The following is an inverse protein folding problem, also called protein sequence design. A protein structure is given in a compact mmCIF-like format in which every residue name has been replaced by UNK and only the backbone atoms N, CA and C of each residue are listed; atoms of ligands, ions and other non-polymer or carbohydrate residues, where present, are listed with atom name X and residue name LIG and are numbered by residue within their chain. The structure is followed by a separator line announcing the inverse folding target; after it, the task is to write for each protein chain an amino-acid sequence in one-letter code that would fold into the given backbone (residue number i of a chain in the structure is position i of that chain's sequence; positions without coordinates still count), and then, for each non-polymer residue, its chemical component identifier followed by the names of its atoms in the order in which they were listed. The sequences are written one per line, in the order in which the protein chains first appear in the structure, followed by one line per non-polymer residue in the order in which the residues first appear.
data_IF_282768775757
#
_entry.id   IF_282768775757
#
_cell.length_a   1.000
_cell.length_b   1.000
_cell.length_c   1.000
_cell.angle_alpha   90.00
_cell.angle_beta   90.00
_cell.angle_gamma   90.00
#
_symmetry.space_group_name_H-M   'P 1'
#
loop_
_entity.id
_entity.type
_entity.pdbx_description
1 polymer ?
#
# COMPACT_ATOMS: atom_id res chain seq x y z
N UNK A 1 -37.88 -20.94 15.14
CA UNK A 1 -36.65 -21.79 15.73
C UNK A 1 -35.68 -20.95 14.35
N UNK A 2 -35.58 -20.17 14.60
CA UNK A 2 -33.82 -19.86 13.50
C UNK A 2 -33.61 -18.12 13.90
N UNK A 3 -33.11 -18.11 14.95
CA UNK A 3 -32.74 -16.63 15.67
C UNK A 3 -31.98 -16.84 16.60
N UNK A 4 -31.46 -17.57 16.75
CA UNK A 4 -30.26 -17.97 17.94
C UNK A 4 -28.91 -18.23 17.67
N UNK A 5 -28.84 -18.98 16.57
CA UNK A 5 -27.77 -19.16 16.44
C UNK A 5 -26.67 -18.67 15.21
N UNK A 6 -26.97 -17.33 14.69
CA UNK A 6 -26.38 -16.18 14.15
C UNK A 6 -25.88 -15.47 14.98
N UNK A 7 -26.33 -15.15 16.52
CA UNK A 7 -26.09 -14.41 17.53
C UNK A 7 -24.48 -14.75 18.02
N UNK A 8 -23.93 -16.03 17.77
CA UNK A 8 -22.55 -16.57 18.59
C UNK A 8 -21.21 -16.90 17.82
N UNK A 9 -21.19 -16.28 16.35
CA UNK A 9 -20.18 -16.30 15.40
C UNK A 9 -18.97 -15.53 15.44
N UNK A 10 -19.30 -14.89 16.02
CA UNK A 10 -18.41 -13.39 15.78
C UNK A 10 -17.60 -12.86 17.08
N UNK A 11 -17.22 -13.17 18.40
CA UNK A 11 -17.05 -12.99 19.39
C UNK A 11 -16.54 -13.31 20.20
N UNK A 12 -14.74 -13.27 19.61
CA UNK A 12 -13.81 -13.66 20.54
C UNK A 12 -13.48 -12.36 21.49
N UNK A 13 -13.64 -11.91 22.36
CA UNK A 13 -13.70 -10.73 23.31
C UNK A 13 -11.83 -10.75 24.15
N UNK A 14 -11.27 -10.21 24.09
CA UNK A 14 -10.07 -10.16 24.66
C UNK A 14 -10.03 -9.63 25.78
N UNK A 15 -9.42 -9.49 26.31
CA UNK A 15 -9.25 -9.11 28.00
C UNK A 15 -9.35 -7.81 28.31
N UNK A 16 -9.07 -6.75 27.27
CA UNK A 16 -8.99 -5.78 27.65
C UNK A 16 -10.29 -4.56 27.17
N UNK A 17 -11.52 -5.17 26.57
CA UNK A 17 -12.31 -4.72 26.29
C UNK A 17 -12.61 -3.48 24.99
N UNK A 18 -11.24 -3.09 24.30
CA UNK A 18 -11.05 -2.62 23.07
C UNK A 18 -11.59 -3.20 22.05
N UNK A 19 -12.63 -3.42 21.24
CA UNK A 19 -12.84 -3.56 20.06
C UNK A 19 -12.33 -2.63 19.00
N UNK A 20 -10.73 -3.21 18.64
CA UNK A 20 -10.77 -2.39 17.30
C UNK A 20 -11.60 -3.12 15.93
N UNK A 21 -12.11 -2.16 15.39
CA UNK A 21 -13.22 -3.12 14.20
C UNK A 21 -12.08 -3.48 13.22
N UNK A 22 -12.75 -4.73 13.28
CA UNK A 22 -12.24 -5.36 11.74
C UNK A 22 -12.13 -4.18 10.45
N UNK A 23 -11.45 -3.90 9.45
CA UNK A 23 -11.58 -2.98 8.47
C UNK A 23 -11.42 -1.46 8.59
N UNK A 24 -10.45 -1.05 9.32
CA UNK A 24 -9.64 0.22 9.38
C UNK A 24 -9.48 0.93 8.57
N UNK A 25 -8.61 0.21 7.73
CA UNK A 25 -7.52 0.37 6.33
C UNK A 25 -9.14 0.81 5.41
N UNK A 26 -9.95 -0.11 5.05
CA UNK A 26 -10.89 -0.24 4.24
C UNK A 26 -11.86 0.72 4.59
N UNK A 27 -12.56 0.80 5.71
CA UNK A 27 -13.30 2.30 5.85
C UNK A 27 -12.47 3.53 5.83
N UNK A 28 -11.19 4.00 6.36
CA UNK A 28 -10.81 4.97 6.11
C UNK A 28 -10.33 5.51 4.74
N UNK A 29 -10.48 4.53 3.86
CA UNK A 29 -10.36 4.70 2.28
C UNK A 29 -11.78 5.04 1.76
N UNK A 30 -13.31 4.73 2.07
CA UNK A 30 -14.24 5.07 1.74
C UNK A 30 -14.43 6.55 2.36
N UNK A 31 -14.28 6.37 3.89
CA UNK A 31 -14.48 7.86 4.68
C UNK A 31 -13.79 8.83 3.78
N UNK A 32 -12.34 9.18 3.54
CA UNK A 32 -11.84 9.83 2.53
C UNK A 32 -12.27 10.21 0.93
N UNK A 33 -12.90 8.58 0.42
CA UNK A 33 -13.46 8.97 -0.63
C UNK A 33 -14.79 10.08 -0.59
N UNK A 34 -15.69 9.70 0.48
CA UNK A 34 -17.17 10.26 0.78
C UNK A 34 -16.72 11.61 0.90
N UNK A 35 -15.71 12.34 1.76
CA UNK A 35 -15.13 13.66 1.43
C UNK A 35 -14.46 13.89 0.62
N UNK A 36 -13.99 13.52 -0.71
CA UNK A 36 -13.45 13.61 -1.69
C UNK A 36 -14.78 14.55 -2.55
N UNK A 37 -15.83 13.20 -2.86
CA UNK A 37 -17.38 13.44 -3.51
C UNK A 37 -17.78 14.66 -3.17
N UNK A 38 -17.55 14.44 -1.72
CA UNK A 38 -18.94 16.13 -0.35
C UNK A 38 -17.91 16.99 -1.62
N UNK A 39 -16.31 17.16 -1.84
CA UNK A 39 -15.99 18.62 -1.90
C UNK A 39 -15.68 18.80 -3.58
N UNK A 40 -16.13 17.73 -4.39
CA UNK A 40 -15.53 17.58 -5.74
C UNK A 40 -14.23 17.35 -6.11
N UNK A 41 -13.01 17.03 -5.12
CA UNK A 41 -12.01 16.70 -5.28
C UNK A 41 -11.70 17.36 -4.04
N UNK A 42 -10.04 16.28 -3.66
CA UNK A 42 -9.21 16.98 -2.53
C UNK A 42 -8.08 17.22 -3.19
N UNK A 43 -7.36 18.42 -2.26
CA UNK A 43 -5.47 18.27 -2.72
C UNK A 43 -5.28 17.26 -1.84
N UNK A 44 -3.77 16.73 -2.32
CA UNK A 44 -2.96 15.52 -1.90
C UNK A 44 -2.55 15.85 -0.44
N UNK A 45 -2.35 16.93 -0.03
CA UNK A 45 -2.06 17.30 1.53
C UNK A 45 -3.70 17.08 2.52
N UNK A 46 -4.91 17.09 1.61
CA UNK A 46 -5.85 17.35 2.59
C UNK A 46 -6.17 15.77 2.43
N UNK A 47 -5.90 14.81 1.59
CA UNK A 47 -5.93 13.47 1.39
C UNK A 47 -5.25 13.04 2.66
N UNK A 48 -3.84 13.00 3.00
CA UNK A 48 -2.69 12.79 3.58
C UNK A 48 -3.22 13.23 4.98
N UNK A 49 -3.93 14.63 5.03
CA UNK A 49 -4.43 14.67 6.63
C UNK A 49 -5.49 14.18 7.09
N UNK A 50 -6.47 13.58 6.18
CA UNK A 50 -7.74 12.83 6.77
C UNK A 50 -7.02 11.40 6.84
N UNK A 51 -5.74 11.19 6.20
CA UNK A 51 -5.61 9.64 6.88
C UNK A 51 -4.58 9.81 8.03
N UNK A 52 -4.53 10.88 8.81
CA UNK A 52 -3.67 10.89 9.85
C UNK A 52 -2.40 10.05 9.85
N UNK A 53 -2.26 9.18 10.89
CA UNK A 53 -1.71 8.37 11.46
C UNK A 53 -1.03 7.29 10.38
N UNK A 54 -2.19 7.17 9.58
CA UNK A 54 -1.41 6.12 8.49
C UNK A 54 -1.73 6.66 7.11
N UNK A 55 -1.66 8.07 6.73
CA UNK A 55 -0.85 8.96 5.59
C UNK A 55 0.29 8.37 4.51
N UNK A 56 1.59 7.75 5.51
CA UNK A 56 2.54 6.53 4.93
C UNK A 56 1.82 6.15 3.98
N UNK A 57 0.99 4.83 4.60
CA UNK A 57 0.55 3.68 3.86
C UNK A 57 -0.21 4.31 2.73
N UNK A 58 -1.44 4.94 3.02
CA UNK A 58 -1.88 5.71 1.76
C UNK A 58 -1.05 6.49 0.98
N UNK A 59 -0.15 7.40 1.00
CA UNK A 59 0.92 7.58 0.32
C UNK A 59 1.46 6.95 -0.74
N UNK A 60 1.72 5.54 -0.20
CA UNK A 60 2.01 4.20 -0.98
C UNK A 60 0.88 3.74 -1.94
N UNK A 61 -0.23 3.70 -1.20
CA UNK A 61 -1.28 3.70 -2.87
C UNK A 61 -1.63 4.20 -3.72
N UNK A 62 -1.60 5.39 -3.37
CA UNK A 62 -1.92 6.42 -4.00
C UNK A 62 -0.93 6.62 -5.05
N UNK A 63 0.41 6.74 -4.69
CA UNK A 63 1.59 6.46 -5.73
C UNK A 63 1.61 4.85 -6.53
N UNK A 64 1.27 4.00 -6.12
CA UNK A 64 1.73 3.02 -6.43
C UNK A 64 0.14 2.51 -7.61
N UNK A 65 -0.70 2.44 -7.38
CA UNK A 65 -2.08 2.22 -8.16
C UNK A 65 -1.98 2.99 -9.09
N UNK A 66 -1.07 4.28 -9.59
CA UNK A 66 -1.65 4.79 -10.76
C UNK A 66 -0.23 4.40 -12.13
N UNK A 67 1.04 3.72 -11.11
CA UNK A 67 1.58 2.90 -11.84
C UNK A 67 1.03 1.69 -12.47
N UNK A 68 0.09 1.14 -12.28
CA UNK A 68 -0.42 -0.07 -12.43
C UNK A 68 -0.96 0.31 -14.15
N UNK A 69 -1.33 1.37 -14.48
CA UNK A 69 -2.44 1.56 -15.64
C UNK A 69 -0.89 1.70 -16.61
N UNK A 70 -1.61 0.67 -17.80
CA UNK A 70 -0.37 0.82 -19.09
C UNK A 70 -0.23 2.56 -19.86
N UNK A 71 0.00 3.33 -19.25
CA UNK A 71 -0.37 4.45 -20.39
C UNK A 71 1.57 4.67 -20.76
N UNK A 72 1.71 4.49 -22.05
CA UNK A 72 2.63 5.29 -22.46
C UNK A 72 2.87 6.35 -22.17
N UNK A 73 4.63 6.11 -21.64
CA UNK A 73 4.94 7.19 -20.90
C UNK A 73 6.10 7.00 -20.47
N UNK A 74 6.94 7.92 -19.19
CA UNK A 74 7.49 7.98 -17.87
C UNK A 74 7.04 7.76 -16.83
N UNK A 75 5.73 7.44 -16.97
CA UNK A 75 4.53 7.48 -15.19
C UNK A 75 5.40 6.32 -13.94
N UNK A 76 6.26 5.46 -14.91
CA UNK A 76 6.41 4.23 -13.69
C UNK A 76 7.93 4.92 -13.18
N UNK A 77 8.98 5.67 -13.63
CA UNK A 77 9.99 6.69 -13.29
C UNK A 77 9.55 7.66 -12.48
N UNK A 78 8.17 8.55 -12.65
CA UNK A 78 7.95 9.17 -11.72
C UNK A 78 7.36 9.23 -10.79
N UNK A 79 6.52 7.93 -10.80
CA UNK A 79 6.07 7.46 -9.55
C UNK A 79 6.56 6.57 -8.12
N UNK A 80 8.08 5.50 -9.09
CA UNK A 80 8.63 4.73 -8.44
C UNK A 80 9.52 5.68 -8.08
N UNK A 81 10.01 6.68 -8.76
CA UNK A 81 11.09 7.60 -7.88
C UNK A 81 10.13 8.77 -6.70
N UNK A 82 9.25 9.41 -6.72
CA UNK A 82 8.02 9.52 -6.38
C UNK A 82 8.18 7.98 -4.20
N UNK A 83 7.55 7.25 -5.15
CA UNK A 83 7.45 5.88 -3.95
C UNK A 83 9.48 5.85 -2.86
N UNK A 84 9.93 5.64 -3.83
CA UNK A 84 11.68 5.73 -3.72
C UNK A 84 12.08 6.83 -1.99
N UNK A 85 11.42 8.14 -2.51
CA UNK A 85 11.93 9.65 -1.86
C UNK A 85 11.05 9.00 -0.39
N UNK A 86 9.69 8.32 -0.60
CA UNK A 86 8.86 8.29 0.53
C UNK A 86 9.37 6.94 1.49
N UNK A 87 10.04 6.15 0.70
CA UNK A 87 11.05 4.94 1.36
C UNK A 87 11.69 4.92 2.21
N UNK A 88 12.63 6.44 1.52
CA UNK A 88 13.55 6.57 2.35
C UNK A 88 13.35 7.43 4.01
N UNK A 89 11.86 8.23 3.69
CA UNK A 89 11.30 8.97 4.74
C UNK A 89 10.86 7.62 6.04
N UNK A 90 9.92 6.83 5.17
CA UNK A 90 10.03 5.48 6.50
C UNK A 90 11.01 4.94 6.77
N UNK A 91 12.18 4.66 6.48
CA UNK A 91 13.49 3.96 6.75
C UNK A 91 14.11 5.13 7.96
N UNK A 92 13.75 6.62 7.67
CA UNK A 92 14.46 7.78 8.63
C UNK A 92 13.21 7.55 10.05
N UNK A 93 12.15 6.87 9.88
CA UNK A 93 11.50 6.73 10.79
C UNK A 93 10.26 8.13 11.13
N UNK A 94 10.59 8.98 9.95
CA UNK A 94 9.41 9.47 9.93
C UNK A 94 8.17 8.68 9.68
N UNK A 95 7.28 9.53 10.65
CA UNK A 95 5.65 9.46 10.78
C UNK A 95 4.46 10.17 10.04
N UNK A 96 5.17 10.81 9.07
CA UNK A 96 3.98 11.80 8.12
C UNK A 96 4.81 11.90 7.00
N UNK A 97 4.54 11.77 5.80
CA UNK A 97 5.21 11.88 4.75
C UNK A 97 4.93 13.53 4.94
N UNK A 98 6.51 13.87 4.34
CA UNK A 98 6.71 15.22 3.68
C UNK A 98 6.89 15.26 2.56
N UNK A 99 5.69 16.35 2.10
CA UNK A 99 5.76 16.50 0.12
C UNK A 99 6.30 17.91 0.40
N UNK A 100 6.55 18.20 -1.30
CA UNK A 100 6.84 20.00 -1.32
C UNK A 100 5.56 20.29 -1.60
N UNK A 101 5.16 21.77 -1.53
CA UNK A 101 4.50 21.99 -1.28
C UNK A 101 3.24 22.16 -2.64
N UNK A 102 4.44 22.20 -3.43
CA UNK A 102 3.63 21.98 -5.06
C UNK A 102 2.78 20.70 -5.31
N UNK A 103 3.67 19.54 -4.61
CA UNK A 103 3.00 18.17 -5.18
C UNK A 103 1.27 18.68 -3.94
N UNK A 104 1.98 18.74 -2.32
CA UNK A 104 0.47 19.27 -1.21
C UNK A 104 -0.79 19.63 -1.44
N UNK A 105 -0.43 20.92 -2.76
CA UNK A 105 -1.89 21.46 -2.87
C UNK A 105 -2.11 21.66 -4.32
N UNK A 106 -1.67 20.54 -5.13
CA UNK A 106 -2.06 19.69 -6.47
C UNK A 106 -3.43 18.89 -6.16
N UNK A 107 -4.96 19.50 -6.44
CA UNK A 107 -5.91 18.45 -6.40
C UNK A 107 -6.26 17.56 -7.47
N UNK A 108 -6.53 16.71 -6.28
CA UNK A 108 -7.12 15.26 -7.21
C UNK A 108 -8.29 15.14 -7.47
N UNK A 109 -9.07 14.70 -8.78
CA UNK A 109 -10.32 14.60 -8.85
C UNK A 109 -10.34 13.38 -8.00
N UNK A 110 -11.99 13.26 -7.26
CA UNK A 110 -12.70 12.22 -7.08
C UNK A 110 -12.99 10.93 -7.77
N UNK A 111 -13.07 11.43 -9.22
CA UNK A 111 -12.95 10.06 -10.10
C UNK A 111 -11.35 9.54 -10.32
N UNK A 112 -10.44 9.75 -10.14
CA UNK A 112 -8.69 9.55 -9.82
C UNK A 112 -8.62 8.41 -8.31
N UNK A 113 -9.44 9.19 -7.17
CA UNK A 113 -9.60 8.92 -5.66
C UNK A 113 -10.70 7.71 -6.08
N UNK A 114 -11.68 7.74 -6.61
CA UNK A 114 -12.19 6.37 -6.76
C UNK A 114 -11.33 5.09 -7.58
N UNK A 115 -10.82 5.23 -8.56
CA UNK A 115 -9.96 4.80 -9.30
C UNK A 115 -8.96 3.82 -8.43
N UNK A 116 -8.66 4.35 -6.87
CA UNK A 116 -7.35 4.06 -6.45
C UNK A 116 -7.92 3.41 -5.06
N UNK A 117 -9.34 4.00 -4.58
CA UNK A 117 -9.98 3.17 -3.58
C UNK A 117 -10.71 1.99 -4.49
N UNK A 118 -10.95 1.74 -5.42
CA UNK A 118 -11.61 0.87 -6.23
C UNK A 118 -10.44 -0.60 -6.37
N UNK A 119 -9.58 -0.62 -6.69
CA UNK A 119 -8.27 -1.21 -6.40
C UNK A 119 -7.78 -1.75 -4.78
N UNK A 120 -7.62 -0.50 -4.34
CA UNK A 120 -7.30 -1.10 -3.19
C UNK A 120 -8.44 -2.12 -2.27
N UNK A 121 -9.08 -1.70 -1.99
CA UNK A 121 -10.48 -2.04 -1.56
C UNK A 121 -10.39 -3.81 -1.49
N UNK A 122 -10.41 -4.13 -2.82
CA UNK A 122 -11.03 -5.26 -2.90
C UNK A 122 -9.73 -6.35 -2.40
N UNK A 123 -8.43 -5.60 -2.93
CA UNK A 123 -7.03 -6.76 -1.91
C UNK A 123 -6.82 -6.19 -0.34
N UNK A 124 -6.99 -5.10 0.06
CA UNK A 124 -7.48 -4.62 1.28
C UNK A 124 -7.84 -5.54 2.33
N UNK A 125 -9.20 -5.50 1.63
CA UNK A 125 -10.50 -6.54 2.30
C UNK A 125 -10.59 -8.06 2.36
N UNK A 126 -10.01 -8.30 1.32
CA UNK A 126 -8.63 -9.99 1.58
C UNK A 126 -8.13 -10.16 2.92
N UNK A 127 -6.85 -8.75 2.84
CA UNK A 127 -6.42 -9.08 4.09
C UNK A 127 -6.40 -8.89 5.22
N UNK A 128 -7.70 -7.97 5.26
CA UNK A 128 -8.18 -7.61 6.67
C UNK A 128 -8.86 -8.78 7.04
N UNK A 129 -9.15 -9.79 6.06
CA UNK A 129 -10.49 -10.97 6.31
C UNK A 129 -8.94 -11.83 7.09
N UNK A 130 -7.67 -11.62 6.76
CA UNK A 130 -6.57 -12.67 7.55
C UNK A 130 -5.58 -11.80 8.31
N UNK A 131 -6.34 -10.83 8.79
CA UNK A 131 -5.80 -9.84 9.84
C UNK A 131 -6.13 -10.33 11.59
N UNK A 132 -5.43 -10.86 12.10
CA UNK A 132 -6.10 -11.14 13.90
C UNK A 132 -5.31 -10.27 14.65
N UNK A 133 -5.99 -9.58 15.28
CA UNK A 133 -5.23 -8.46 16.49
C UNK A 133 -3.96 -9.45 17.49
N UNK A 134 -3.19 -8.91 17.80
CA UNK A 134 -2.33 -9.66 18.68
C UNK A 134 -1.15 -10.21 18.23
N UNK A 135 -1.23 -10.67 16.92
CA UNK A 135 0.00 -12.30 16.39
C UNK A 135 1.02 -11.17 16.02
N UNK A 136 1.95 -11.69 16.41
CA UNK A 136 3.42 -11.17 15.92
C UNK A 136 3.99 -10.22 16.37
N UNK A 137 3.71 -9.24 17.38
CA UNK A 137 3.89 -7.99 17.99
C UNK A 137 5.18 -7.66 17.79
N UNK A 138 6.51 -8.54 17.76
CA UNK A 138 7.58 -8.43 17.57
C UNK A 138 8.09 -7.78 15.86
N UNK A 139 7.15 -8.18 15.23
CA UNK A 139 7.56 -7.65 13.88
C UNK A 139 6.70 -6.26 13.66
N UNK A 140 6.11 -5.64 14.96
CA UNK A 140 5.28 -4.33 14.61
C UNK A 140 5.81 -3.56 15.15
N UNK A 141 6.97 -3.52 15.89
CA UNK A 141 7.49 -2.60 16.59
C UNK A 141 8.15 -1.54 15.58
N UNK A 142 8.16 -0.52 16.41
CA UNK A 142 8.66 1.00 15.93
C UNK A 142 9.73 0.86 14.60
N UNK A 143 11.05 -0.09 15.51
CA UNK A 143 12.22 -0.43 14.48
C UNK A 143 11.63 -1.30 13.26
N UNK A 144 10.76 -2.23 13.06
CA UNK A 144 10.23 -2.65 12.19
C UNK A 144 9.59 -2.17 11.17
N UNK A 145 8.81 -1.02 11.96
CA UNK A 145 7.95 -0.31 10.54
C UNK A 145 8.85 0.55 9.74
N UNK A 146 10.24 1.03 10.20
CA UNK A 146 11.05 1.70 9.21
C UNK A 146 12.04 0.96 8.37
N UNK A 147 12.44 -0.31 9.14
CA UNK A 147 12.51 -1.29 8.20
C UNK A 147 11.82 -1.79 6.83
N UNK A 148 10.61 -1.70 6.95
CA UNK A 148 9.73 -1.98 5.92
C UNK A 148 9.57 -1.13 5.28
N UNK A 149 10.66 0.39 4.98
CA UNK A 149 10.84 1.19 4.33
C UNK A 149 11.67 0.82 3.08
N UNK A 150 12.64 -0.11 3.31
CA UNK A 150 14.08 -1.16 2.57
C UNK A 150 12.87 -1.91 1.80
N UNK A 151 12.15 -3.00 2.13
CA UNK A 151 11.47 -3.44 1.13
C UNK A 151 10.33 -2.77 -0.34
N UNK A 152 9.97 -1.65 0.58
CA UNK A 152 9.32 -0.56 -0.21
C UNK A 152 10.08 0.54 -1.54
N UNK A 153 11.29 0.38 -0.74
CA UNK A 153 12.30 1.52 -1.65
C UNK A 153 13.09 0.02 -2.86
N UNK A 154 12.84 -0.96 -2.62
CA UNK A 154 13.06 -1.77 -3.63
C UNK A 154 12.26 -2.04 -4.54
N UNK A 155 10.66 -2.43 -4.38
CA UNK A 155 9.84 -2.18 -5.16
C UNK A 155 9.58 -1.12 -5.99
N UNK A 156 9.70 0.30 -5.24
CA UNK A 156 10.13 1.46 -5.68
C UNK A 156 10.77 1.41 -7.28
N UNK A 157 12.39 1.26 -7.15
CA UNK A 157 13.29 1.20 -7.93
C UNK A 157 12.79 -0.05 -9.16
N UNK A 158 11.86 -1.28 -8.80
CA UNK A 158 11.58 -2.07 -9.59
C UNK A 158 10.65 -1.67 -10.48
N UNK A 159 9.44 -0.72 -9.79
CA UNK A 159 8.74 0.25 -10.71
C UNK A 159 9.25 1.11 -11.29
N UNK A 160 10.21 1.81 -11.00
CA UNK A 160 11.29 2.93 -12.05
C UNK A 160 11.21 2.16 -13.23
N UNK A 161 11.61 0.89 -13.20
CA UNK A 161 12.33 0.27 -14.61
C UNK A 161 11.01 0.18 -15.42
N UNK A 162 11.36 0.47 -16.84
CA UNK A 162 10.50 0.89 -17.87
C UNK A 162 10.04 -0.49 -18.25
N UNK A 163 10.06 -1.60 -17.30
CA UNK A 163 9.37 -2.77 -18.07
C UNK A 163 7.80 -3.07 -18.01
N UNK A 164 7.36 -3.11 -19.41
CA UNK A 164 5.94 -3.37 -19.79
C UNK A 164 5.74 -4.88 -19.00
N UNK A 165 3.88 -4.49 -18.76
CA UNK A 165 3.53 -5.49 -17.92
C UNK A 165 3.80 -6.15 -16.30
N UNK A 166 5.15 -5.51 -16.03
CA UNK A 166 6.11 -6.05 -14.70
C UNK A 166 6.03 -4.91 -13.68
N UNK A 167 5.06 -3.85 -13.68
CA UNK A 167 4.42 -3.59 -12.57
C UNK A 167 3.29 -4.42 -11.45
N UNK A 168 2.94 -5.01 -12.14
CA UNK A 168 1.95 -5.79 -11.58
C UNK A 168 2.03 -6.36 -9.61
N UNK A 169 3.25 -7.11 -10.57
CA UNK A 169 3.27 -7.95 -9.04
C UNK A 169 4.45 -6.65 -8.00
N UNK A 170 4.84 -5.47 -8.45
CA UNK A 170 5.51 -4.76 -7.86
C UNK A 170 4.54 -4.17 -7.03
N UNK A 171 2.85 -3.34 -7.47
CA UNK A 171 2.16 -3.17 -6.71
C UNK A 171 1.20 -3.46 -6.11
N UNK A 172 1.00 -4.90 -6.64
CA UNK A 172 0.23 -5.80 -5.15
C UNK A 172 1.62 -6.20 -4.03
N UNK A 173 2.68 -6.00 -4.43
CA UNK A 173 3.05 -6.29 -3.06
C UNK A 173 3.29 -5.00 -2.48
N UNK A 174 3.66 -3.69 -2.98
CA UNK A 174 3.33 -2.59 -1.88
C UNK A 174 2.11 -2.25 -1.97
N UNK A 175 0.78 -2.70 -2.05
CA UNK A 175 -0.47 -2.83 -1.64
C UNK A 175 -0.50 -3.36 -0.26
N UNK A 176 -0.27 -4.66 -0.20
CA UNK A 176 -0.11 -6.02 0.84
C UNK A 176 0.97 -4.92 1.96
N UNK A 177 2.02 -4.41 1.54
CA UNK A 177 3.00 -3.79 3.04
C UNK A 177 2.58 -2.67 2.75
N UNK A 178 1.73 -1.78 2.68
CA UNK A 178 0.83 -0.43 2.63
C UNK A 178 -0.30 -1.20 3.69
N UNK A 179 -0.86 -2.16 3.56
CA UNK A 179 -2.21 -2.93 4.58
C UNK A 179 -0.86 -2.69 5.94
N UNK A 180 0.37 -3.94 5.74
CA UNK A 180 1.05 -4.26 7.06
C UNK A 180 1.02 -3.00 7.64
N UNK A 181 1.80 -1.90 7.39
CA UNK A 181 2.11 -0.49 7.72
C UNK A 181 1.22 0.27 8.51
N UNK A 182 0.01 0.30 7.96
CA UNK A 182 -1.64 0.51 8.44
C UNK A 182 -2.53 -0.20 9.79
N UNK A 183 -2.72 -1.73 9.79
CA UNK A 183 -2.94 -2.14 10.24
C UNK A 183 -2.00 -2.84 11.72
N UNK A 184 -0.91 -2.69 11.22
CA UNK A 184 0.56 -2.86 12.59
C UNK A 184 0.33 -4.55 12.81
N UNK A 185 -0.15 -5.43 11.70
CA UNK A 185 -0.08 -7.08 11.76
C UNK A 185 1.04 -7.73 11.55
N UNK A 186 1.73 -8.44 12.23
CA UNK A 186 3.00 -9.07 11.46
C UNK A 186 2.62 -10.07 10.84
N UNK A 187 1.69 -10.69 10.57
CA UNK A 187 1.38 -12.23 9.57
C UNK A 187 1.43 -10.91 8.08
N UNK A 188 0.62 -10.15 8.32
CA UNK A 188 0.23 -9.00 6.74
C UNK A 188 1.83 -8.39 6.82
N UNK A 189 2.27 -8.54 8.01
CA UNK A 189 4.20 -7.52 7.31
C UNK A 189 4.89 -8.68 6.69
N UNK A 190 4.94 -10.32 7.19
CA UNK A 190 5.12 -11.35 6.54
C UNK A 190 4.55 -11.48 5.31
N UNK A 191 3.55 -12.04 4.95
CA UNK A 191 3.16 -12.13 3.69
C UNK A 191 3.18 -10.64 2.85
N UNK A 192 3.35 -9.72 2.80
CA UNK A 192 3.82 -8.76 2.29
C UNK A 192 5.72 -8.46 2.07
N UNK A 193 6.54 -8.94 2.81
CA UNK A 193 7.89 -9.37 2.77
C UNK A 193 8.06 -10.82 1.82
N UNK A 194 7.23 -11.52 1.93
CA UNK A 194 7.63 -13.03 1.01
C UNK A 194 6.91 -12.68 -0.47
N UNK A 195 5.79 -12.01 -0.49
CA UNK A 195 5.60 -10.96 -1.76
C UNK A 195 6.75 -9.88 -2.79
N UNK A 196 7.00 -9.31 -1.73
CA UNK A 196 8.43 -8.52 -2.62
C UNK A 196 9.67 -9.05 -2.59
N UNK A 197 9.97 -10.57 -1.54
CA UNK A 197 11.11 -11.35 -2.05
C UNK A 197 10.91 -12.36 -3.39
N UNK A 198 9.51 -12.55 -3.31
CA UNK A 198 9.36 -13.07 -4.57
C UNK A 198 8.89 -11.95 -6.05
N UNK A 199 8.63 -11.03 -5.68
CA UNK A 199 8.73 -9.78 -6.68
C UNK A 199 9.93 -9.74 -7.20
N UNK A 200 11.01 -9.72 -6.44
CA UNK A 200 12.39 -9.34 -6.60
C UNK A 200 12.75 -10.37 -7.33
N UNK A 201 12.72 -11.49 -7.17
CA UNK A 201 13.34 -12.95 -7.81
C UNK A 201 12.52 -13.03 -8.97
N UNK A 202 11.18 -12.21 -9.20
CA UNK A 202 10.45 -12.92 -10.81
C UNK A 202 10.82 -11.70 -11.48
N UNK A 203 11.14 -10.43 -11.10
CA UNK A 203 11.90 -9.01 -11.84
C UNK A 203 13.79 -9.73 -12.39
N UNK A 204 14.05 -10.19 -11.32
CA UNK A 204 15.91 -10.27 -11.77
C UNK A 204 15.57 -11.68 -12.81
N UNK A 205 14.87 -12.63 -12.33
CA UNK A 205 14.85 -13.44 -13.69
C UNK A 205 14.67 -13.34 -14.92
N UNK A 206 13.26 -12.26 -14.88
CA UNK A 206 12.76 -11.65 -16.36
C UNK A 206 13.69 -10.74 -16.96
N UNK A 207 15.11 -9.98 -16.11
CA UNK A 207 15.74 -9.05 -16.40
C UNK A 207 16.78 -9.92 -17.16
N UNK A 208 17.41 -11.43 -16.65
CA UNK A 208 18.17 -11.85 -16.65
C UNK A 208 18.06 -12.61 -18.01
N UNK A 209 16.45 -13.33 -18.54
CA UNK A 209 15.79 -13.59 -19.70
C UNK A 209 16.28 -12.71 -20.73
N UNK A 210 15.81 -11.60 -20.66
CA UNK A 210 15.73 -10.42 -21.72
C UNK A 210 17.22 -10.08 -22.54
N UNK A 211 18.02 -10.14 -21.23
CA UNK A 211 19.62 -10.45 -21.04
C UNK A 211 19.92 -11.56 -22.31
N UNK A 212 19.80 -12.38 -21.91
CA UNK A 212 20.44 -13.68 -22.28
C UNK A 212 20.05 -13.81 -24.14
N UNK A 213 18.73 -13.20 -24.43
CA UNK A 213 18.24 -13.12 -25.43
C UNK A 213 18.94 -12.48 -26.27
N UNK A 214 19.06 -11.26 -25.87
CA UNK A 214 19.96 -10.06 -26.56
C UNK A 214 21.15 -10.74 -26.89
N UNK A 215 21.65 -10.92 -25.90
CA UNK A 215 23.21 -11.98 -26.33
C UNK A 215 23.45 -12.80 -27.35
N UNK A 216 22.22 -13.83 -27.08
CA UNK A 216 21.77 -14.51 -28.17
C UNK A 216 21.98 -13.97 -29.58
N UNK A 217 20.82 -13.23 -29.52
CA UNK A 217 20.76 -11.89 -30.97
C UNK A 217 21.49 -11.59 -32.08
N UNK A 218 22.82 -11.34 -31.13
CA UNK A 218 23.98 -10.02 -31.20
C UNK A 218 25.21 -11.03 -31.44
#
# INVERSE_FOLDING_TARGET
MRDRDQLKMDRVIDHDGNRRPRGVATARLREMLELARAKGGLSIGEALEAMGPTSIAFTILFLAIPALTPIPGPFGMVFGTALALVSLQIVAGGRKVWLPAIIRDRRVSSVALDLIVGHAVPVIARVEKLVRAGRLQALTGRTVQALLGIPVFLLAVVIALPIPFGNILPVLSLVVLAVALMERDGLVTLIGLLLTSATIVATAALLYFIKAMIFTAS
#
